data_IF_992771651036
#
_entry.id   IF_992771651036
#
_cell.length_a   1.000
_cell.length_b   1.000
_cell.length_c   1.000
_cell.angle_alpha   90.00
_cell.angle_beta   90.00
_cell.angle_gamma   90.00
#
_symmetry.space_group_name_H-M   'P 1'
#
loop_
_entity.id
_entity.type
_entity.pdbx_description
1 polymer ?
#
# COMPACT_ATOMS: atom_id res chain seq x y z
N UNK A 1 49.61 -9.41 51.51
CA UNK A 1 49.01 -9.18 50.23
C UNK A 1 48.87 -10.36 49.51
N UNK A 2 47.51 -10.21 49.08
CA UNK A 2 46.97 -11.41 48.24
C UNK A 2 46.27 -11.05 47.28
N UNK A 3 46.76 -11.39 46.11
CA UNK A 3 45.87 -11.14 44.40
C UNK A 3 45.02 -11.98 44.76
N UNK A 4 43.88 -11.54 43.93
CA UNK A 4 42.78 -12.24 43.39
C UNK A 4 42.97 -12.18 41.57
N UNK A 5 42.87 -13.37 41.49
CA UNK A 5 42.85 -13.56 40.09
C UNK A 5 41.18 -13.78 39.48
N UNK A 6 41.14 -13.10 38.45
CA UNK A 6 39.76 -13.08 37.97
C UNK A 6 39.87 -14.10 36.38
N UNK A 7 39.50 -15.02 36.51
CA UNK A 7 38.86 -15.85 35.68
C UNK A 7 37.94 -15.92 34.51
N UNK A 8 38.50 -15.32 33.82
CA UNK A 8 37.45 -14.54 32.19
C UNK A 8 37.01 -15.88 31.45
N UNK A 9 35.75 -16.57 31.91
CA UNK A 9 35.28 -17.46 30.38
C UNK A 9 34.91 -16.97 29.03
N UNK A 10 35.59 -17.32 28.30
CA UNK A 10 35.53 -16.94 26.79
C UNK A 10 34.68 -18.09 26.35
N UNK A 11 32.71 -17.78 26.06
CA UNK A 11 32.14 -18.60 25.80
C UNK A 11 31.99 -18.24 24.00
N UNK A 12 32.60 -19.15 23.69
CA UNK A 12 32.63 -19.57 22.07
C UNK A 12 31.16 -19.92 21.66
N UNK A 13 30.37 -19.27 21.41
CA UNK A 13 29.07 -19.47 20.60
C UNK A 13 28.67 -20.43 19.02
N UNK A 14 28.71 -21.19 18.99
CA UNK A 14 28.98 -21.72 17.23
C UNK A 14 27.17 -21.30 16.74
N UNK A 15 27.71 -20.52 15.90
CA UNK A 15 27.00 -19.58 14.61
C UNK A 15 26.29 -20.72 14.15
N UNK A 16 25.11 -21.43 13.93
CA UNK A 16 24.33 -22.28 13.55
C UNK A 16 23.95 -21.49 12.67
N UNK A 17 24.32 -21.49 11.50
CA UNK A 17 23.71 -21.05 10.20
C UNK A 17 22.25 -21.81 9.82
N UNK A 18 21.29 -21.44 9.83
CA UNK A 18 19.81 -21.77 9.61
C UNK A 18 20.13 -21.19 8.45
N UNK A 19 19.81 -21.93 7.40
CA UNK A 19 19.31 -22.35 5.64
C UNK A 19 17.62 -21.65 6.03
N UNK A 20 17.10 -21.06 5.48
CA UNK A 20 16.06 -20.66 5.76
C UNK A 20 16.00 -21.36 4.39
N UNK A 21 14.86 -22.26 4.40
CA UNK A 21 14.06 -23.05 3.23
C UNK A 21 12.94 -22.41 2.67
N UNK A 22 12.82 -21.74 1.68
CA UNK A 22 11.60 -21.07 1.31
C UNK A 22 10.86 -22.07 0.92
N UNK A 23 9.61 -22.54 1.69
CA UNK A 23 8.71 -23.39 1.66
C UNK A 23 7.08 -22.73 1.72
N UNK A 24 6.47 -22.44 1.07
CA UNK A 24 4.87 -21.29 0.71
C UNK A 24 4.21 -22.29 0.28
N UNK A 25 2.59 -22.57 0.74
CA UNK A 25 1.59 -23.46 0.18
C UNK A 25 0.88 -22.50 -0.71
N UNK A 26 0.16 -22.84 -1.58
CA UNK A 26 -0.73 -22.53 -2.76
C UNK A 26 -2.51 -22.90 -2.36
N UNK A 27 -3.34 -22.06 -2.51
CA UNK A 27 -4.58 -22.46 -2.37
C UNK A 27 -5.47 -22.15 -3.50
N UNK A 28 -5.99 -23.28 -4.00
CA UNK A 28 -7.22 -22.95 -5.21
C UNK A 28 -8.64 -23.28 -4.77
N UNK A 29 -9.25 -22.14 -4.69
CA UNK A 29 -10.99 -22.39 -4.82
C UNK A 29 -11.70 -22.03 -5.77
N UNK A 30 -12.79 -22.90 -6.39
CA UNK A 30 -13.37 -22.57 -7.29
C UNK A 30 -14.98 -23.34 -7.01
N UNK A 31 -15.91 -22.42 -8.08
CA UNK A 31 -16.96 -23.27 -7.76
C UNK A 31 -17.43 -23.79 -9.11
N UNK A 32 -18.32 -25.13 -8.51
CA UNK A 32 -18.66 -25.97 -9.40
C UNK A 32 -19.81 -25.20 -10.16
N UNK A 33 -20.41 -24.90 -9.52
CA UNK A 33 -21.95 -24.07 -10.06
C UNK A 33 -21.82 -22.82 -10.88
N UNK A 34 -20.55 -22.31 -11.32
CA UNK A 34 -20.19 -20.73 -11.96
C UNK A 34 -21.17 -19.49 -10.78
N UNK A 35 -20.98 -20.12 -9.38
CA UNK A 35 -21.16 -19.27 -8.34
C UNK A 35 -19.69 -18.04 -8.22
N UNK A 36 -20.63 -16.68 -8.59
CA UNK A 36 -19.20 -15.69 -8.59
C UNK A 36 -19.18 -15.43 -6.77
N UNK A 37 -18.08 -15.38 -6.04
CA UNK A 37 -17.69 -14.83 -4.57
C UNK A 37 -16.86 -14.25 -4.88
N UNK A 38 -16.54 -13.68 -3.35
CA UNK A 38 -15.43 -12.88 -2.60
C UNK A 38 -14.33 -14.10 -1.62
N UNK A 39 -13.26 -14.11 -1.63
CA UNK A 39 -12.58 -14.72 -0.63
C UNK A 39 -11.97 -13.69 0.22
N UNK A 40 -12.16 -14.46 1.60
CA UNK A 40 -11.80 -13.50 2.29
C UNK A 40 -10.17 -14.49 3.19
N UNK A 41 -9.25 -14.22 3.55
CA UNK A 41 -8.47 -15.08 4.13
C UNK A 41 -7.37 -14.19 5.41
N UNK A 42 -7.92 -14.97 6.41
CA UNK A 42 -7.55 -14.25 7.92
C UNK A 42 -8.20 -12.68 8.42
N UNK A 43 -9.13 -12.65 7.61
CA UNK A 43 -10.00 -11.62 7.66
C UNK A 43 -9.71 -10.55 6.07
N UNK A 44 -8.88 -10.83 5.88
CA UNK A 44 -8.41 -9.64 4.33
C UNK A 44 -9.21 -10.46 3.20
N UNK A 45 -9.81 -9.73 2.67
CA UNK A 45 -10.43 -9.63 1.36
C UNK A 45 -9.45 -9.82 0.45
N UNK A 46 -9.03 -11.12 -0.39
CA UNK A 46 -8.26 -11.31 -1.63
C UNK A 46 -8.28 -10.86 -3.10
N UNK A 47 -9.51 -10.86 -3.13
CA UNK A 47 -10.16 -10.10 -4.86
C UNK A 47 -11.47 -8.53 -4.65
N UNK A 48 -10.83 -7.83 -5.45
CA UNK A 48 -12.02 -6.87 -5.32
C UNK A 48 -13.33 -7.01 -6.31
N UNK A 49 -13.14 -7.73 -7.21
CA UNK A 49 -13.99 -8.56 -8.01
C UNK A 49 -15.00 -9.91 -7.80
N UNK A 50 -15.76 -10.40 -7.64
CA UNK A 50 -16.23 -11.71 -7.38
C UNK A 50 -15.56 -12.32 -8.54
N UNK A 51 -15.22 -13.59 -8.50
CA UNK A 51 -14.74 -14.69 -9.52
C UNK A 51 -15.59 -15.95 -9.49
N UNK A 52 -15.51 -16.83 -10.42
CA UNK A 52 -15.93 -18.15 -10.03
C UNK A 52 -14.41 -18.89 -9.46
N UNK A 53 -13.07 -18.83 -9.80
CA UNK A 53 -12.10 -19.37 -9.97
C UNK A 53 -10.67 -18.65 -8.95
N UNK A 54 -10.77 -18.80 -7.66
CA UNK A 54 -9.63 -17.97 -7.22
C UNK A 54 -8.31 -19.04 -7.19
N UNK A 55 -6.89 -18.76 -7.50
CA UNK A 55 -5.75 -19.00 -6.81
C UNK A 55 -5.21 -18.27 -5.66
N UNK A 56 -4.60 -18.51 -4.97
CA UNK A 56 -3.53 -17.83 -3.60
C UNK A 56 -2.47 -18.13 -3.40
N UNK A 57 -1.11 -17.64 -3.97
CA UNK A 57 -0.09 -18.43 -4.03
C UNK A 57 0.71 -17.58 -3.20
N UNK A 58 2.14 -18.24 -2.42
CA UNK A 58 2.87 -17.83 -1.16
C UNK A 58 1.94 -17.60 -0.15
N UNK A 59 1.34 -18.87 0.27
CA UNK A 59 1.35 -19.15 1.60
C UNK A 59 1.86 -19.69 3.03
N UNK A 60 2.25 -18.78 3.38
CA UNK A 60 3.59 -19.22 4.73
C UNK A 60 2.72 -19.78 6.18
N UNK A 61 1.56 -20.10 6.21
CA UNK A 61 0.95 -20.31 7.32
C UNK A 61 0.34 -21.56 6.84
N UNK A 62 0.59 -22.63 7.77
CA UNK A 62 -0.45 -24.10 7.76
C UNK A 62 -1.90 -24.07 7.72
N UNK A 63 -2.53 -23.21 8.40
CA UNK A 63 -3.81 -23.20 8.11
C UNK A 63 -4.40 -21.43 8.00
N UNK A 64 -5.19 -22.04 7.29
CA UNK A 64 -6.12 -20.18 7.16
C UNK A 64 -7.43 -20.37 7.42
N UNK A 65 -7.89 -19.52 8.34
CA UNK A 65 -9.31 -18.90 8.32
C UNK A 65 -9.80 -18.22 6.91
N UNK A 66 -11.20 -19.13 6.45
CA UNK A 66 -11.32 -18.99 5.09
C UNK A 66 -13.23 -18.42 5.29
N UNK A 67 -13.54 -17.16 4.67
CA UNK A 67 -14.71 -17.21 4.46
C UNK A 67 -14.97 -16.87 2.85
N UNK A 68 -16.09 -17.28 2.41
CA UNK A 68 -16.56 -17.24 1.46
C UNK A 68 -17.70 -16.56 1.37
N UNK A 69 -17.90 -15.27 0.79
CA UNK A 69 -19.09 -14.74 0.13
C UNK A 69 -19.12 -14.06 -0.89
N UNK A 70 -20.26 -15.11 -1.36
CA UNK A 70 -21.33 -15.19 -2.67
C UNK A 70 -21.73 -13.81 -3.34
N UNK A 71 -21.44 -13.53 -4.27
CA UNK A 71 -21.96 -12.34 -5.30
C UNK A 71 -23.40 -12.22 -4.86
N UNK A 72 -24.31 -13.37 -5.50
CA UNK A 72 -25.89 -13.51 -4.47
C UNK A 72 -25.93 -13.64 -3.50
N UNK A 73 -26.62 -12.48 -3.05
CA UNK A 73 -26.86 -12.25 -1.44
C UNK A 73 -28.38 -13.17 -1.02
N UNK A 74 -28.72 -13.97 -1.77
CA UNK A 74 -29.51 -15.27 -1.42
C UNK A 74 -29.02 -16.73 -1.02
N UNK A 75 -27.32 -16.55 -1.21
CA UNK A 75 -26.84 -17.96 -0.27
C UNK A 75 -26.06 -17.69 0.43
N UNK A 76 -25.82 -18.20 0.99
CA UNK A 76 -25.35 -18.32 3.25
C UNK A 76 -23.68 -18.26 2.57
N UNK A 77 -23.06 -17.02 3.17
CA UNK A 77 -21.43 -17.53 3.37
C UNK A 77 -21.06 -18.53 4.28
N UNK A 78 -19.78 -18.84 3.78
CA UNK A 78 -19.29 -20.33 4.19
C UNK A 78 -17.91 -19.90 5.05
N UNK A 79 -17.79 -20.22 5.88
CA UNK A 79 -16.70 -20.03 6.87
C UNK A 79 -15.77 -21.42 6.88
N UNK A 80 -14.85 -21.52 6.91
CA UNK A 80 -14.06 -23.21 7.13
C UNK A 80 -12.65 -22.37 7.68
N UNK A 81 -12.03 -23.16 8.40
CA UNK A 81 -10.47 -23.08 8.47
C UNK A 81 -9.87 -24.17 7.36
N UNK A 82 -8.98 -23.32 6.34
CA UNK A 82 -8.62 -24.82 5.11
C UNK A 82 -7.06 -24.56 5.81
N UNK A 83 -6.66 -25.84 5.21
CA UNK A 83 -5.42 -26.29 5.78
C UNK A 83 -4.34 -26.20 4.31
N UNK A 84 -3.25 -25.92 4.28
CA UNK A 84 -2.19 -25.89 3.15
C UNK A 84 -1.21 -26.70 2.97
N UNK A 85 -1.07 -27.05 4.14
CA UNK A 85 0.23 -28.55 4.41
C UNK A 85 -0.02 -29.81 4.36
N UNK A 86 0.57 -30.74 4.13
CA UNK A 86 0.47 -32.17 4.29
C UNK A 86 0.47 -32.60 5.64
N UNK A 87 0.44 -33.97 6.00
CA UNK A 87 0.24 -34.81 7.34
C UNK A 87 1.50 -34.71 8.04
N UNK A 88 2.96 -34.42 6.67
CA UNK A 88 4.28 -34.31 7.66
C UNK A 88 4.11 -32.68 7.39
N UNK A 89 3.86 -32.35 7.60
CA UNK A 89 4.12 -30.19 7.57
C UNK A 89 4.82 -29.63 6.47
N UNK A 90 4.90 -30.40 5.13
CA UNK A 90 5.23 -29.81 4.27
C UNK A 90 4.17 -28.92 3.16
N UNK A 91 4.27 -27.90 2.58
CA UNK A 91 3.67 -26.83 2.00
C UNK A 91 3.25 -27.54 0.68
N UNK A 92 1.77 -27.55 0.44
CA UNK A 92 1.17 -28.07 -1.00
C UNK A 92 0.04 -27.16 -1.68
N UNK A 93 -0.10 -27.88 -2.99
CA UNK A 93 -0.97 -26.78 -3.98
C UNK A 93 -1.96 -27.41 -3.38
N UNK A 94 -2.95 -27.05 -2.78
CA UNK A 94 -4.12 -27.44 -2.45
C UNK A 94 -5.47 -27.14 -3.08
N UNK A 95 -6.52 -27.67 -3.31
CA UNK A 95 -7.80 -27.26 -4.11
C UNK A 95 -8.53 -27.55 -3.02
N UNK A 96 -9.72 -26.56 -3.44
CA UNK A 96 -10.88 -26.72 -2.81
C UNK A 96 -12.23 -25.97 -4.05
N UNK A 97 -13.33 -26.82 -4.35
CA UNK A 97 -14.28 -26.92 -4.45
C UNK A 97 -15.19 -26.40 -4.03
N UNK A 98 -16.89 -25.19 -4.59
CA UNK A 98 -17.64 -24.88 -3.96
C UNK A 98 -18.39 -26.05 -4.32
N UNK A 99 -19.47 -26.65 -3.60
CA UNK A 99 -20.80 -27.15 -4.47
C UNK A 99 -22.01 -27.25 -4.12
N UNK A 100 -22.88 -27.10 -4.93
CA UNK A 100 -24.86 -27.20 -4.06
C UNK A 100 -24.93 -28.38 -4.09
N UNK A 101 -25.39 -28.99 -2.83
CA UNK A 101 -26.20 -30.35 -2.66
C UNK A 101 -27.83 -30.16 -1.98
N UNK A 102 -28.42 -30.47 -2.79
CA UNK A 102 -30.22 -30.18 -2.14
C UNK A 102 -30.73 -29.43 -1.14
N UNK A 103 -30.22 -28.21 -1.74
CA UNK A 103 -30.58 -26.87 -1.03
C UNK A 103 -29.60 -26.47 0.38
N UNK A 104 -28.11 -26.91 0.28
CA UNK A 104 -27.01 -26.28 0.75
C UNK A 104 -25.53 -26.37 0.09
N UNK A 105 -24.65 -25.36 0.21
CA UNK A 105 -23.64 -24.94 -0.42
C UNK A 105 -22.72 -25.18 0.26
N UNK A 106 -21.82 -25.98 -0.29
CA UNK A 106 -20.62 -26.34 0.26
C UNK A 106 -19.15 -26.41 0.18
N UNK A 107 -18.48 -26.13 1.29
CA UNK A 107 -16.59 -25.78 0.64
C UNK A 107 -16.12 -27.29 1.21
N UNK A 108 -15.72 -27.79 -0.07
CA UNK A 108 -14.95 -29.62 -0.09
C UNK A 108 -13.81 -29.55 -0.46
N UNK A 109 -12.51 -30.03 0.18
CA UNK A 109 -11.56 -30.46 -0.12
C UNK A 109 -11.57 -31.47 -1.57
N UNK A 110 -10.72 -31.00 -2.35
CA UNK A 110 -10.74 -31.41 -4.13
C UNK A 110 -9.44 -32.16 -4.34
N UNK A 111 -8.28 -31.62 -3.58
CA UNK A 111 -6.98 -32.43 -4.35
C UNK A 111 -6.23 -31.90 -3.49
N UNK A 112 -4.72 -31.92 -3.32
CA UNK A 112 -3.78 -31.79 -2.99
C UNK A 112 -2.46 -32.19 -3.77
N UNK A 113 -1.59 -31.35 -4.21
CA UNK A 113 -0.43 -31.94 -5.21
C UNK A 113 1.08 -31.38 -4.18
N UNK A 114 2.37 -31.90 -4.39
CA UNK A 114 3.49 -30.50 -4.50
C UNK A 114 3.59 -29.13 -4.89
N UNK A 115 3.96 -28.28 -4.63
CA UNK A 115 3.68 -27.38 -5.20
C UNK A 115 4.55 -27.17 -6.46
N UNK A 116 4.33 -26.64 -7.81
CA UNK A 116 5.01 -26.99 -8.77
C UNK A 116 5.64 -25.82 -9.03
N UNK A 117 7.28 -25.86 -9.43
CA UNK A 117 8.55 -24.83 -9.54
C UNK A 117 8.13 -23.95 -10.70
N UNK A 118 6.91 -24.35 -11.24
CA UNK A 118 6.39 -23.14 -12.68
C UNK A 118 5.03 -23.61 -12.70
N UNK A 119 3.91 -22.60 -12.39
CA UNK A 119 2.75 -23.10 -12.72
C UNK A 119 2.10 -21.94 -13.80
N UNK A 120 1.48 -22.42 -14.57
CA UNK A 120 0.93 -21.72 -15.57
C UNK A 120 -0.90 -21.74 -15.57
N UNK A 121 -1.02 -20.14 -15.43
CA UNK A 121 -2.72 -20.76 -15.24
C UNK A 121 -3.35 -20.71 -16.02
N UNK A 122 -4.38 -20.97 -16.22
CA UNK A 122 -5.43 -21.43 -17.45
C UNK A 122 -6.38 -19.79 -17.33
N UNK A 123 -6.53 -19.35 -18.49
CA UNK A 123 -7.04 -17.79 -18.75
C UNK A 123 -8.17 -17.53 -17.38
N UNK A 124 -9.09 -18.45 -17.34
CA UNK A 124 -9.91 -18.67 -16.15
C UNK A 124 -10.15 -18.37 -14.95
N UNK A 125 -8.98 -18.91 -14.80
CA UNK A 125 -8.27 -18.52 -13.35
C UNK A 125 -8.16 -17.21 -12.84
N UNK A 126 -8.48 -16.28 -11.32
CA UNK A 126 -7.82 -15.41 -10.81
C UNK A 126 -6.60 -16.02 -10.30
N UNK A 127 -5.81 -15.16 -10.55
CA UNK A 127 -4.25 -15.66 -9.47
C UNK A 127 -3.78 -14.63 -8.89
N UNK A 128 -3.88 -14.56 -7.24
CA UNK A 128 -3.43 -13.69 -6.57
C UNK A 128 -1.72 -14.23 -5.66
N UNK A 129 -1.17 -13.70 -5.18
CA UNK A 129 -0.13 -13.80 -4.34
C UNK A 129 -0.38 -12.94 -2.74
N UNK A 130 -0.33 -14.20 -1.85
CA UNK A 130 -0.83 -13.75 -0.72
C UNK A 130 0.05 -12.44 -0.09
N UNK A 131 -0.94 -11.21 0.14
CA UNK A 131 0.08 -10.31 1.17
C UNK A 131 0.44 -9.14 -0.04
N UNK A 132 0.40 -9.34 -1.62
CA UNK A 132 0.64 -8.68 -2.26
C UNK A 132 -0.64 -8.20 -3.20
N UNK A 133 -0.74 -6.43 -3.16
CA UNK A 133 -1.88 -5.70 -3.72
C UNK A 133 -1.79 -5.97 -4.86
N UNK A 134 -2.38 -6.62 -6.25
CA UNK A 134 -2.65 -7.14 -7.62
C UNK A 134 -2.80 -5.49 -8.13
N UNK A 135 -1.96 -5.28 -8.87
CA UNK A 135 -1.85 -3.94 -10.19
C UNK A 135 -1.48 -4.76 -11.32
N UNK A 136 -2.73 -5.32 -11.82
CA UNK A 136 -2.35 -5.45 -13.93
C UNK A 136 -1.63 -6.55 -14.15
N UNK A 137 -2.96 -7.49 -14.33
CA UNK A 137 -2.58 -8.37 -15.34
C UNK A 137 -3.89 -8.51 -16.36
N UNK A 138 -4.21 -7.21 -17.10
CA UNK A 138 -4.97 -7.33 -18.35
C UNK A 138 -4.18 -6.73 -19.19
N UNK A 139 -3.65 -7.31 -19.62
CA UNK A 139 -3.36 -7.34 -21.24
C UNK A 139 -2.30 -8.52 -21.94
N UNK A 140 -2.50 -9.81 -22.07
CA UNK A 140 -1.56 -10.34 -22.80
C UNK A 140 -2.70 -11.22 -24.36
N UNK A 141 -3.04 -10.50 -24.68
CA UNK A 141 -3.35 -11.29 -26.01
C UNK A 141 -3.39 -10.26 -27.02
N UNK A 142 -1.99 -10.25 -27.35
CA UNK A 142 -1.41 -10.33 -29.10
C UNK A 142 0.54 -10.51 -28.90
N UNK A 143 0.46 -11.86 -30.07
CA UNK A 143 1.53 -12.28 -30.88
C UNK A 143 2.61 -11.75 -31.41
N UNK A 144 3.29 -11.85 -31.12
CA UNK A 144 4.54 -11.76 -32.17
C UNK A 144 5.42 -10.64 -32.66
N UNK A 145 6.52 -10.63 -32.67
CA UNK A 145 8.15 -9.58 -33.31
C UNK A 145 8.24 -8.60 -32.92
N UNK A 146 8.93 -8.01 -32.54
CA UNK A 146 9.88 -7.59 -32.79
C UNK A 146 11.41 -8.00 -31.92
N UNK A 147 12.47 -9.01 -31.80
CA UNK A 147 13.72 -8.64 -32.46
C UNK A 147 14.57 -8.00 -31.64
N UNK A 148 15.65 -8.53 -31.19
CA UNK A 148 16.59 -8.47 -30.22
C UNK A 148 16.93 -7.09 -30.22
N UNK A 149 17.26 -6.01 -29.75
CA UNK A 149 17.80 -5.26 -28.84
C UNK A 149 18.11 -5.42 -27.49
N UNK A 150 19.25 -4.65 -27.32
CA UNK A 150 19.89 -4.57 -26.45
C UNK A 150 19.49 -4.29 -24.22
N UNK A 151 19.15 -5.74 -23.83
CA UNK A 151 18.96 -5.74 -22.79
C UNK A 151 20.15 -5.08 -22.06
N UNK A 152 20.18 -4.12 -21.54
CA UNK A 152 21.00 -2.71 -21.29
C UNK A 152 20.93 -1.74 -20.02
N UNK A 153 19.20 -1.66 -20.09
CA UNK A 153 18.81 -0.65 -19.04
C UNK A 153 17.23 -0.70 -18.82
N UNK A 154 17.38 -2.35 -18.11
CA UNK A 154 16.08 -2.45 -17.57
C UNK A 154 16.22 -1.67 -15.66
N UNK A 155 16.30 -0.35 -15.88
CA UNK A 155 16.25 0.20 -14.80
C UNK A 155 15.47 -0.52 -13.58
N UNK A 156 15.84 -1.41 -12.93
CA UNK A 156 14.74 -2.38 -11.98
C UNK A 156 14.38 -1.27 -10.95
N UNK A 157 13.44 -0.78 -11.02
CA UNK A 157 12.35 0.04 -10.25
C UNK A 157 12.58 -0.12 -8.72
N UNK A 158 12.90 -0.13 -7.95
CA UNK A 158 12.60 -0.24 -6.43
C UNK A 158 11.86 -0.66 -5.86
N UNK A 159 11.87 -1.90 -5.83
CA UNK A 159 10.63 -3.01 -5.13
C UNK A 159 10.36 -2.75 -3.72
N UNK A 160 9.42 -2.62 -3.21
CA UNK A 160 9.44 -2.95 -1.60
C UNK A 160 9.23 -3.92 -0.98
N UNK A 161 10.18 -4.29 0.13
CA UNK A 161 10.62 -5.48 0.66
C UNK A 161 8.83 -6.29 0.55
N UNK A 162 9.30 -7.67 0.59
CA UNK A 162 8.30 -9.09 0.28
C UNK A 162 7.43 -8.45 1.59
N UNK A 163 6.26 -8.96 1.68
CA UNK A 163 5.97 -9.40 3.23
C UNK A 163 6.37 -10.06 4.43
N UNK A 164 7.10 -11.20 3.57
CA UNK A 164 7.74 -12.17 4.82
C UNK A 164 8.91 -11.27 5.38
N UNK A 165 9.70 -10.88 4.52
CA UNK A 165 10.89 -10.41 4.80
C UNK A 165 11.02 -8.94 5.78
N UNK A 166 9.56 -8.16 5.51
CA UNK A 166 8.73 -7.43 6.56
C UNK A 166 8.47 -7.67 7.72
N UNK A 167 7.79 -8.56 7.50
CA UNK A 167 7.16 -9.02 8.77
C UNK A 167 8.39 -9.59 10.27
N UNK A 168 9.50 -9.98 9.75
CA UNK A 168 10.49 -9.93 10.44
C UNK A 168 11.61 -8.90 10.55
N UNK A 169 11.31 -8.29 9.15
CA UNK A 169 11.64 -6.38 9.71
C UNK A 169 10.88 -6.22 11.17
N UNK A 170 9.70 -6.22 11.08
CA UNK A 170 8.70 -5.72 11.93
C UNK A 170 8.55 -6.28 13.43
N UNK A 171 9.47 -7.43 13.41
CA UNK A 171 9.36 -8.07 14.83
C UNK A 171 10.89 -7.84 15.76
N UNK A 172 11.71 -7.47 14.07
CA UNK A 172 12.88 -7.02 14.56
C UNK A 172 13.21 -5.50 15.83
N UNK A 173 12.15 -4.57 14.81
CA UNK A 173 12.08 -3.64 15.63
C UNK A 173 11.19 -3.58 16.92
N UNK A 174 10.09 -4.34 17.39
CA UNK A 174 9.09 -4.35 18.07
C UNK A 174 10.19 -5.27 18.90
N UNK A 175 11.19 -6.04 18.95
CA UNK A 175 12.03 -6.95 19.92
C UNK A 175 13.34 -5.86 20.51
N UNK A 176 13.21 -4.39 19.63
CA UNK A 176 14.23 -3.63 20.71
C UNK A 176 13.51 -2.87 21.69
N UNK A 177 14.81 -3.16 23.00
CA UNK A 177 14.08 -2.66 24.42
C UNK A 177 13.44 -1.41 24.58
N UNK A 178 13.87 -0.29 23.63
CA UNK A 178 13.90 1.46 24.07
C UNK A 178 13.64 1.78 22.59
N UNK A 179 13.02 3.18 22.24
CA UNK A 179 12.84 3.87 21.64
C UNK A 179 13.40 3.50 20.53
N UNK A 180 15.18 4.67 20.89
CA UNK A 180 16.15 4.53 20.24
C UNK A 180 16.54 3.48 19.63
N UNK A 181 16.60 2.38 20.03
CA UNK A 181 17.03 0.93 19.64
C UNK A 181 15.94 0.87 18.36
N UNK A 182 15.26 0.79 18.77
CA UNK A 182 13.73 0.56 17.72
C UNK A 182 14.15 1.68 16.29
N UNK A 183 14.47 2.89 16.98
CA UNK A 183 14.60 4.06 16.10
C UNK A 183 15.79 3.61 14.71
N UNK A 184 17.02 3.11 15.45
CA UNK A 184 18.39 2.53 15.10
C UNK A 184 18.14 1.10 14.04
N UNK A 185 17.19 0.70 14.73
CA UNK A 185 17.02 -0.81 13.79
C UNK A 185 16.29 -0.36 12.95
N UNK A 186 14.99 0.42 12.78
CA UNK A 186 14.26 0.74 11.87
C UNK A 186 14.80 1.40 10.47
N UNK A 187 15.82 2.36 10.94
CA UNK A 187 16.96 2.79 10.00
C UNK A 187 17.42 2.38 9.70
N UNK A 188 18.08 1.04 9.75
CA UNK A 188 19.21 0.20 9.67
C UNK A 188 18.18 -0.42 8.75
N UNK A 189 17.07 -0.99 8.98
CA UNK A 189 16.72 -1.64 7.93
C UNK A 189 15.92 -0.89 6.32
N UNK A 190 15.92 0.48 6.18
CA UNK A 190 16.26 1.73 5.34
C UNK A 190 17.49 1.01 4.61
N UNK A 191 18.10 0.85 5.04
CA UNK A 191 19.54 0.93 4.19
C UNK A 191 19.74 0.12 3.02
N UNK A 192 19.01 -1.16 2.91
CA UNK A 192 19.40 -1.69 1.96
C UNK A 192 17.63 -2.00 0.99
N UNK A 193 16.49 -1.49 1.61
CA UNK A 193 15.62 -1.88 1.55
C UNK A 193 15.29 -0.68 0.96
N UNK A 194 13.98 -1.20 0.28
CA UNK A 194 12.84 -0.31 -0.28
C UNK A 194 11.52 -0.85 0.60
N UNK A 195 10.38 0.08 1.18
CA UNK A 195 9.40 -0.07 1.27
C UNK A 195 8.25 0.95 0.52
N UNK A 196 6.87 0.06 0.83
CA UNK A 196 5.79 1.44 0.38
C UNK A 196 5.23 1.82 1.45
N UNK A 197 4.81 3.04 1.21
CA UNK A 197 4.21 3.48 1.80
C UNK A 197 2.99 2.99 3.12
N UNK A 198 2.64 1.74 2.73
CA UNK A 198 1.31 0.80 3.94
C UNK A 198 2.54 0.36 5.18
N UNK A 199 3.52 0.05 4.38
CA UNK A 199 4.93 -0.73 5.27
C UNK A 199 5.60 0.55 6.03
N UNK A 200 5.63 1.42 5.86
CA UNK A 200 5.75 2.78 6.28
C UNK A 200 4.76 2.89 7.54
N UNK A 201 3.78 2.69 7.26
CA UNK A 201 2.72 3.39 8.37
C UNK A 201 2.76 2.34 9.34
N UNK A 202 2.73 0.95 8.94
CA UNK A 202 2.93 0.02 9.69
C UNK A 202 4.00 -0.09 10.81
N UNK A 203 5.47 0.44 10.09
CA UNK A 203 6.75 0.63 11.27
C UNK A 203 6.18 1.46 11.86
N UNK A 204 5.91 2.80 11.54
CA UNK A 204 5.34 3.70 12.32
C UNK A 204 4.51 3.42 13.83
N UNK A 205 3.37 2.43 13.73
CA UNK A 205 2.84 1.94 14.44
C UNK A 205 3.17 1.19 15.72
N UNK A 206 4.21 0.59 15.16
CA UNK A 206 4.94 0.30 16.47
C UNK A 206 5.93 0.83 17.23
N UNK A 207 6.33 2.18 17.41
CA UNK A 207 6.36 3.42 17.73
C UNK A 207 5.32 3.93 18.74
N UNK A 208 5.35 3.70 20.11
CA UNK A 208 4.61 4.83 21.28
C UNK A 208 4.53 5.88 20.86
N UNK A 209 5.55 6.87 20.59
CA UNK A 209 5.48 8.35 20.76
C UNK A 209 5.37 8.75 19.51
N UNK A 210 5.13 10.18 19.17
CA UNK A 210 5.08 10.85 18.04
C UNK A 210 6.75 11.44 17.45
N UNK A 211 7.52 11.88 18.19
CA UNK A 211 8.81 12.15 18.05
C UNK A 211 9.30 10.64 17.22
N UNK A 212 9.70 9.31 17.91
CA UNK A 212 10.19 8.54 16.79
C UNK A 212 9.67 7.89 16.13
N UNK A 213 7.88 8.20 15.59
CA UNK A 213 7.31 8.02 14.55
C UNK A 213 8.09 8.71 13.49
N UNK A 214 8.12 10.35 13.87
CA UNK A 214 8.36 11.21 12.84
C UNK A 214 9.89 11.32 12.59
N UNK A 215 10.69 10.54 13.36
CA UNK A 215 11.96 10.75 13.01
C UNK A 215 12.14 9.35 11.85
N UNK A 216 11.51 8.53 11.92
CA UNK A 216 11.88 7.03 11.39
C UNK A 216 10.57 7.74 9.77
N UNK A 217 9.67 8.13 10.24
CA UNK A 217 8.96 8.49 8.75
C UNK A 217 9.41 9.75 7.46
N UNK A 218 10.76 10.49 8.09
CA UNK A 218 11.40 11.55 7.80
C UNK A 218 12.92 10.61 6.82
N UNK A 219 12.88 9.64 7.52
CA UNK A 219 13.96 8.72 7.13
C UNK A 219 13.38 7.62 5.74
N UNK A 220 12.53 7.60 6.37
CA UNK A 220 11.97 6.80 5.13
C UNK A 220 11.31 6.99 3.97
N UNK A 221 10.93 8.73 3.66
CA UNK A 221 10.49 9.29 2.64
C UNK A 221 11.12 8.35 1.15
N UNK A 222 12.60 8.81 1.53
CA UNK A 222 13.70 8.73 -0.06
C UNK A 222 13.69 7.17 0.00
N UNK A 223 13.07 6.18 0.44
CA UNK A 223 13.44 4.66 1.04
C UNK A 223 11.69 4.21 0.02
N UNK A 224 11.27 4.94 -0.18
CA UNK A 224 9.51 4.03 -0.48
C UNK A 224 9.43 4.55 -1.31
N UNK A 225 8.82 3.50 -2.15
CA UNK A 225 8.64 3.05 -3.96
C UNK A 225 7.40 4.26 -4.44
N UNK A 226 6.35 4.10 -3.33
CA UNK A 226 5.05 5.08 -3.95
C UNK A 226 4.75 6.68 -3.19
N UNK A 227 6.11 7.24 -3.31
CA UNK A 227 5.86 8.76 -2.46
C UNK A 227 4.81 9.10 -2.75
N UNK A 228 4.12 9.22 -3.80
CA UNK A 228 2.94 10.00 -4.17
C UNK A 228 1.55 9.43 -3.02
N UNK A 229 1.30 8.52 -2.55
CA UNK A 229 0.79 8.13 -1.53
C UNK A 229 1.46 8.21 0.09
N UNK A 230 2.44 8.73 -0.01
CA UNK A 230 2.64 9.09 1.58
C UNK A 230 2.30 10.19 2.61
N UNK A 231 1.42 11.00 1.92
CA UNK A 231 0.54 11.68 2.65
C UNK A 231 -0.37 10.71 3.66
N UNK A 232 -0.74 9.66 3.58
CA UNK A 232 -1.50 8.67 4.34
C UNK A 232 -0.25 8.37 5.84
N UNK A 233 0.75 8.60 5.96
CA UNK A 233 1.84 8.59 6.98
C UNK A 233 1.34 9.57 7.73
N UNK A 234 0.47 11.03 7.63
CA UNK A 234 0.28 11.43 8.73
C UNK A 234 -1.49 11.28 9.13
N UNK A 235 -1.74 9.84 9.12
CA UNK A 235 -2.71 9.47 10.03
C UNK A 235 -1.48 8.77 11.18
N UNK A 236 -0.71 8.34 11.38
CA UNK A 236 -0.04 7.12 12.54
C UNK A 236 0.38 8.60 13.40
N UNK A 237 0.27 10.10 13.56
CA UNK A 237 0.36 10.74 14.34
C UNK A 237 -0.69 11.17 15.08
N UNK A 238 -0.70 11.62 16.76
CA UNK A 238 -1.09 11.87 17.50
C UNK A 238 -1.52 13.61 17.51
N UNK A 239 -0.24 13.95 17.02
CA UNK A 239 -0.32 15.40 17.20
C UNK A 239 -0.14 16.27 16.29
N UNK A 240 -1.15 17.30 15.64
CA UNK A 240 -0.92 17.91 14.74
C UNK A 240 0.53 18.78 14.15
N UNK A 241 1.48 19.07 14.88
CA UNK A 241 2.44 19.63 15.20
C UNK A 241 3.27 18.28 13.76
N UNK A 242 3.52 17.40 14.66
CA UNK A 242 4.29 16.02 14.01
C UNK A 242 3.19 16.12 12.27
N UNK A 243 2.06 16.36 12.15
CA UNK A 243 1.40 15.95 10.99
C UNK A 243 2.08 16.80 9.97
N UNK A 244 2.15 18.33 10.39
CA UNK A 244 2.48 19.92 10.07
C UNK A 244 4.08 19.26 9.58
N UNK A 245 4.89 18.94 10.63
CA UNK A 245 6.54 18.83 10.26
C UNK A 245 6.70 17.70 8.81
N UNK A 246 5.90 16.71 8.88
CA UNK A 246 5.87 16.16 7.78
C UNK A 246 5.50 15.98 6.59
N UNK A 247 4.11 17.19 6.63
CA UNK A 247 3.39 17.63 5.43
C UNK A 247 4.32 18.49 5.00
N UNK A 248 4.81 19.19 5.65
CA UNK A 248 6.34 20.13 5.10
C UNK A 248 7.30 19.89 4.29
N UNK A 249 7.66 18.93 5.00
CA UNK A 249 8.99 18.05 4.45
C UNK A 249 8.59 17.44 3.12
N UNK A 250 7.73 16.51 3.13
CA UNK A 250 6.88 15.90 1.76
C UNK A 250 7.17 17.47 0.77
N UNK A 251 5.64 18.11 0.55
CA UNK A 251 5.74 19.24 0.08
C UNK A 251 7.43 20.11 -0.56
N UNK A 252 8.43 20.25 0.58
CA UNK A 252 9.87 20.86 -0.27
C UNK A 252 10.27 19.66 -0.69
N UNK A 253 10.08 18.23 -0.79
CA UNK A 253 10.76 17.34 -1.59
C UNK A 253 10.39 17.31 -2.91
N UNK A 254 8.77 17.55 -3.17
CA UNK A 254 8.40 17.13 -4.11
C UNK A 254 8.42 18.48 -4.89
N UNK A 255 8.55 19.48 -4.62
CA UNK A 255 9.15 21.04 -5.07
C UNK A 255 10.65 20.95 -5.72
N UNK A 256 11.50 20.19 -5.16
CA UNK A 256 12.64 20.00 -5.99
C UNK A 256 12.82 19.39 -6.98
N UNK A 257 12.00 18.34 -7.08
CA UNK A 257 11.59 17.44 -8.38
C UNK A 257 10.95 17.51 -9.72
N UNK A 258 11.25 19.00 -9.73
CA UNK A 258 10.42 19.47 -10.95
C UNK A 258 10.95 19.97 -11.69
N UNK A 259 13.04 19.61 -11.45
CA UNK A 259 13.47 19.37 -13.02
C UNK A 259 13.16 19.33 -13.94
N UNK A 260 13.09 20.20 -15.47
CA UNK A 260 12.46 20.28 -16.77
C UNK A 260 13.48 18.59 -17.46
N UNK A 261 13.93 17.50 -17.05
CA UNK A 261 14.70 16.62 -17.26
C UNK A 261 14.23 15.50 -17.48
N UNK A 262 13.22 15.23 -17.27
CA UNK A 262 12.17 13.77 -17.31
C UNK A 262 10.99 14.25 -17.74
N UNK A 263 10.95 14.09 -19.15
CA UNK A 263 10.08 13.95 -19.83
C UNK A 263 8.50 13.44 -19.21
N UNK A 264 7.49 13.72 -19.55
CA UNK A 264 6.21 14.08 -18.51
C UNK A 264 6.02 12.59 -17.85
N UNK A 265 6.40 12.38 -17.00
CA UNK A 265 5.07 11.39 -16.27
C UNK A 265 3.90 12.19 -16.25
N UNK A 266 3.11 10.58 -16.95
CA UNK A 266 1.82 11.35 -17.46
C UNK A 266 1.23 11.76 -16.70
N UNK A 267 0.76 12.79 -16.60
CA UNK A 267 -0.52 13.46 -15.86
C UNK A 267 -1.73 13.18 -15.79
N UNK A 268 -1.38 12.05 -15.00
CA UNK A 268 -2.76 11.04 -14.57
C UNK A 268 -3.61 12.00 -13.07
N UNK A 269 -4.73 12.05 -13.27
CA UNK A 269 -5.23 12.15 -11.90
C UNK A 269 -5.53 11.46 -11.12
N UNK A 270 -5.57 11.34 -9.92
CA UNK A 270 -5.46 10.73 -8.75
C UNK A 270 -6.52 10.11 -9.33
N UNK A 271 -7.07 8.72 -8.63
CA UNK A 271 -8.03 7.77 -8.82
C UNK A 271 -9.04 7.90 -8.08
N UNK A 272 -10.22 7.26 -8.13
CA UNK A 272 -11.45 7.26 -6.99
C UNK A 272 -11.15 7.45 -5.49
N UNK A 273 -10.23 5.68 -5.64
CA UNK A 273 -9.82 5.80 -4.27
C UNK A 273 -9.02 6.42 -3.76
N UNK A 274 -7.93 6.65 -4.40
CA UNK A 274 -6.88 7.71 -3.80
C UNK A 274 -7.27 8.99 -3.05
N UNK A 275 -8.43 9.37 -3.94
CA UNK A 275 -9.02 10.73 -3.58
C UNK A 275 -9.84 10.25 -2.52
N UNK A 276 -10.71 9.30 -2.66
CA UNK A 276 -11.36 9.23 -1.82
C UNK A 276 -10.60 9.41 -0.10
N UNK A 277 -9.08 8.56 -0.22
CA UNK A 277 -8.33 8.07 0.79
C UNK A 277 -7.91 9.63 1.37
N UNK A 278 -7.00 10.31 0.36
CA UNK A 278 -7.06 12.09 0.33
C UNK A 278 -7.64 12.77 1.00
N UNK A 279 -9.10 12.85 0.53
CA UNK A 279 -10.21 13.96 1.79
C UNK A 279 -10.52 13.50 2.95
N UNK A 280 -10.00 11.65 2.94
CA UNK A 280 -10.47 11.31 4.45
C UNK A 280 -9.21 11.74 5.18
N UNK A 281 -7.98 11.64 4.39
CA UNK A 281 -7.03 12.21 5.59
C UNK A 281 -6.75 13.70 5.78
N UNK A 282 -7.18 14.32 4.71
CA UNK A 282 -7.35 16.24 5.41
C UNK A 282 -8.49 16.13 6.09
N UNK A 283 -9.32 15.39 6.19
CA UNK A 283 -10.47 15.68 7.32
C UNK A 283 -10.06 15.02 8.80
N UNK A 284 -8.97 14.41 8.78
CA UNK A 284 -8.33 13.83 9.76
C UNK A 284 -7.58 15.40 10.53
N UNK A 285 -7.27 16.23 10.10
CA UNK A 285 -6.15 17.16 10.73
C UNK A 285 -6.63 17.87 11.70
N UNK A 286 -8.28 17.88 11.99
CA UNK A 286 -9.06 18.29 13.42
C UNK A 286 -8.67 19.91 13.39
N UNK A 287 -7.95 20.60 13.01
CA UNK A 287 -7.99 22.25 12.62
C UNK A 287 -7.88 22.59 11.46
N UNK A 288 -7.81 23.97 10.52
CA UNK A 288 -7.91 24.47 9.22
C UNK A 288 -6.64 24.14 8.96
N UNK A 289 -5.35 24.72 10.00
CA UNK A 289 -3.82 25.06 9.67
C UNK A 289 -3.40 23.49 9.00
N UNK A 290 -3.90 22.85 10.19
CA UNK A 290 -3.15 21.21 9.42
C UNK A 290 -4.01 20.48 8.40
N UNK A 291 -4.96 20.57 8.09
CA UNK A 291 -5.66 20.66 6.80
C UNK A 291 -5.39 21.14 5.90
N UNK A 292 -5.47 22.55 5.72
CA UNK A 292 -4.60 23.24 4.76
C UNK A 292 -3.30 22.38 4.20
N UNK A 293 -1.95 21.90 5.64
CA UNK A 293 -0.89 21.38 5.05
C UNK A 293 -0.93 20.09 4.59
N UNK A 294 -1.88 18.98 5.03
CA UNK A 294 -2.25 18.46 4.62
C UNK A 294 -2.96 18.29 2.99
N UNK A 295 -3.52 18.97 3.11
CA UNK A 295 -3.95 19.27 1.63
C UNK A 295 -2.64 19.90 0.49
N UNK A 296 -1.94 20.80 0.59
CA UNK A 296 -0.70 21.22 0.19
C UNK A 296 0.28 19.98 -0.22
N UNK A 297 0.20 19.46 0.81
CA UNK A 297 1.11 17.81 0.83
C UNK A 297 0.63 16.84 -0.43
N UNK A 298 -0.58 16.45 -0.11
CA UNK A 298 -0.96 15.79 -1.36
C UNK A 298 -1.03 16.46 -3.00
N UNK A 299 -1.20 17.80 -2.97
CA UNK A 299 -1.34 18.46 -4.30
C UNK A 299 0.36 18.67 -4.77
N UNK A 300 1.06 18.06 -3.43
CA UNK A 300 2.48 18.62 -4.23
C UNK A 300 3.41 17.30 -5.06
N UNK A 301 2.56 16.11 -4.24
CA UNK A 301 2.58 14.75 -5.09
C UNK A 301 1.83 14.38 -6.21
N UNK A 302 1.09 14.84 -6.60
CA UNK A 302 -0.12 14.56 -7.35
C UNK A 302 -0.61 15.21 -8.66
N UNK A 303 -1.28 14.83 -8.84
CA UNK A 303 -2.31 15.76 -10.12
C UNK A 303 -3.60 15.10 -9.83
N UNK A 304 -4.43 16.23 -10.26
CA UNK A 304 -5.89 16.40 -10.47
C UNK A 304 -6.94 16.24 -11.55
N UNK A 305 -8.28 16.39 -11.84
CA UNK A 305 -9.34 17.45 -12.15
C UNK A 305 -9.73 18.13 -11.64
N UNK A 306 -10.05 19.27 -12.52
CA UNK A 306 -10.55 20.36 -11.68
C UNK A 306 -12.11 20.00 -11.10
N UNK A 307 -12.99 19.15 -11.25
CA UNK A 307 -13.88 18.89 -10.28
C UNK A 307 -13.11 18.22 -8.91
N UNK A 308 -12.02 17.40 -9.34
CA UNK A 308 -11.53 16.81 -8.33
C UNK A 308 -11.07 18.31 -7.15
N UNK A 309 -10.23 19.06 -7.75
CA UNK A 309 -9.85 20.62 -7.14
C UNK A 309 -11.07 21.31 -6.05
N UNK A 310 -12.01 21.41 -6.73
CA UNK A 310 -13.41 21.64 -6.70
C UNK A 310 -13.67 20.89 -4.95
N UNK A 311 -13.57 19.60 -5.38
CA UNK A 311 -14.57 18.62 -4.28
C UNK A 311 -12.83 19.04 -3.04
N UNK A 312 -12.03 19.60 -3.37
CA UNK A 312 -10.97 19.19 -2.35
C UNK A 312 -11.60 20.94 -1.84
N UNK A 313 -11.76 21.54 -2.15
CA UNK A 313 -11.45 23.37 -1.71
C UNK A 313 -13.41 23.05 -0.76
N UNK A 314 -13.94 22.51 -0.64
CA UNK A 314 -15.58 22.01 -0.22
C UNK A 314 -15.22 21.35 1.05
N UNK A 315 -14.17 20.99 0.97
CA UNK A 315 -13.05 20.45 2.65
C UNK A 315 -13.16 21.52 3.70
N UNK A 316 -13.16 22.73 3.19
CA UNK A 316 -13.09 23.95 3.74
C UNK A 316 -14.08 24.85 4.44
N UNK A 317 -14.14 25.56 5.31
CA UNK A 317 -15.12 26.72 5.88
C UNK A 317 -14.86 27.50 5.24
N UNK A 318 -13.55 27.89 5.30
CA UNK A 318 -13.23 29.61 5.21
C UNK A 318 -12.75 29.69 3.89
N UNK A 319 -13.18 30.63 2.84
CA UNK A 319 -12.55 31.54 1.47
C UNK A 319 -11.37 31.07 1.41
N UNK A 320 -10.31 31.77 2.43
CA UNK A 320 -8.85 31.79 2.88
C UNK A 320 -8.19 30.70 2.50
N UNK A 321 -8.57 29.90 3.06
CA UNK A 321 -8.09 28.03 2.85
C UNK A 321 -8.56 27.97 1.48
N UNK A 322 -9.82 27.61 1.18
CA UNK A 322 -9.72 27.40 -0.40
C UNK A 322 -9.42 27.84 -1.58
N UNK A 323 -9.06 29.49 -1.35
CA UNK A 323 -8.02 29.81 -2.29
C UNK A 323 -6.22 29.52 -2.43
N UNK A 324 -5.93 28.82 -0.94
CA UNK A 324 -4.29 28.58 -0.88
C UNK A 324 -4.92 27.23 -1.78
N UNK A 325 -5.76 26.07 -1.05
CA UNK A 325 -5.64 24.96 -1.88
C UNK A 325 -6.09 25.01 -3.23
N UNK A 326 -6.76 25.99 -3.67
CA UNK A 326 -6.63 26.16 -5.38
C UNK A 326 -5.60 26.66 -6.25
N UNK A 327 -5.08 27.85 -5.79
CA UNK A 327 -3.75 28.03 -6.00
C UNK A 327 -2.89 27.17 -6.32
N UNK A 328 -3.22 26.63 -5.02
CA UNK A 328 -1.43 25.41 -5.00
C UNK A 328 -2.17 23.84 -5.90
N UNK A 329 -3.30 23.77 -6.52
CA UNK A 329 -3.95 22.87 -6.97
C UNK A 329 -3.88 22.94 -8.40
N UNK A 330 -3.86 24.44 -8.69
CA UNK A 330 -3.84 24.69 -10.38
C UNK A 330 -2.35 24.07 -11.08
N UNK A 331 -1.28 24.22 -10.76
CA UNK A 331 -0.36 23.91 -12.21
C UNK A 331 -0.09 22.36 -11.95
N UNK A 332 -1.42 21.66 -10.86
CA UNK A 332 -1.08 19.78 -10.72
C UNK A 332 -2.76 19.68 -11.29
N UNK A 333 -3.39 20.55 -11.83
CA UNK A 333 -4.54 20.16 -12.81
C UNK A 333 -4.36 19.70 -14.20
N UNK A 334 -4.82 18.53 -14.13
CA UNK A 334 -4.71 18.06 -15.86
C UNK A 334 -5.59 18.36 -17.24
N UNK A 335 -6.85 19.15 -16.44
CA UNK A 335 -7.65 19.74 -17.59
C UNK A 335 -8.41 21.40 -17.25
N UNK A 336 -7.08 21.80 -17.22
CA UNK A 336 -7.39 23.76 -16.88
C UNK A 336 -8.17 24.06 -17.05
N UNK A 337 -8.25 24.15 -18.75
CA UNK A 337 -9.84 24.60 -19.34
C UNK A 337 -10.89 24.23 -18.30
N UNK A 338 -11.45 23.54 -17.37
CA UNK A 338 -12.30 23.53 -16.67
C UNK A 338 -12.56 24.11 -15.19
N UNK A 339 -11.14 24.67 -14.99
CA UNK A 339 -10.78 25.07 -13.68
C UNK A 339 -11.94 26.27 -13.45
N UNK A 340 -12.08 27.01 -13.94
CA UNK A 340 -13.33 27.85 -13.78
C UNK A 340 -14.35 27.65 -12.64
N UNK A 341 -14.64 26.59 -12.64
CA UNK A 341 -15.55 25.60 -12.10
C UNK A 341 -15.20 25.35 -10.70
N UNK A 342 -14.04 25.64 -10.02
CA UNK A 342 -13.21 25.70 -8.54
C UNK A 342 -14.14 27.27 -8.16
N UNK A 343 -13.69 28.27 -8.71
CA UNK A 343 -14.32 29.24 -8.56
C UNK A 343 -16.20 28.87 -7.94
N UNK A 344 -16.80 28.02 -7.94
CA UNK A 344 -18.35 27.52 -6.98
C UNK A 344 -18.02 27.31 -5.75
N UNK A 345 -16.62 26.57 -4.87
CA UNK A 345 -16.31 26.26 -3.89
C UNK A 345 -16.37 27.50 -3.37
N UNK A 346 -16.06 28.80 -3.82
CA UNK A 346 -15.35 29.99 -3.06
C UNK A 346 -17.07 30.91 -2.60
N UNK A 347 -17.48 31.11 -1.74
CA UNK A 347 -18.77 31.78 -0.80
C UNK A 347 -18.75 33.65 -1.65
N UNK A 348 -17.21 34.36 -1.38
CA UNK A 348 -17.15 35.87 -1.81
C UNK A 348 -16.51 36.19 -2.98
N UNK A 349 -17.46 37.08 -3.29
CA UNK A 349 -17.01 37.73 -4.53
C UNK A 349 -15.55 37.84 -4.79
N UNK A 350 -14.85 38.44 -3.65
CA UNK A 350 -13.35 39.04 -4.25
C UNK A 350 -12.70 37.63 -4.08
N UNK A 351 -13.26 36.82 -3.71
CA UNK A 351 -12.08 35.77 -3.49
C UNK A 351 -12.16 35.28 -5.19
N UNK A 352 -13.72 34.78 -5.50
CA UNK A 352 -13.84 33.97 -6.87
C UNK A 352 -12.55 35.41 -7.76
N UNK A 353 -12.94 36.65 -7.88
CA UNK A 353 -11.53 38.05 -8.70
C UNK A 353 -10.38 36.86 -8.37
N UNK A 354 -9.84 37.09 -6.86
CA UNK A 354 -8.31 36.32 -6.66
C UNK A 354 -8.22 35.33 -7.39
N UNK A 355 -9.18 34.18 -7.31
CA UNK A 355 -8.78 33.12 -8.23
C UNK A 355 -8.62 33.22 -9.51
N UNK A 356 -9.56 33.79 -9.96
CA UNK A 356 -9.81 34.44 -11.52
C UNK A 356 -8.18 35.06 -11.56
N UNK A 357 -7.98 36.09 -11.12
CA UNK A 357 -6.63 36.98 -11.42
C UNK A 357 -5.49 35.85 -11.13
N UNK A 358 -5.17 35.09 -10.19
CA UNK A 358 -4.64 34.58 -10.55
C UNK A 358 -3.96 33.12 -12.21
N UNK A 359 -5.58 33.06 -12.22
CA UNK A 359 -5.62 32.28 -13.52
C UNK A 359 -5.03 32.77 -14.77
N UNK A 360 -5.61 33.81 -14.71
CA UNK A 360 -5.10 35.21 -15.84
C UNK A 360 -3.55 35.56 -15.82
N UNK A 361 -3.10 35.62 -15.31
CA UNK A 361 -1.42 36.10 -15.00
C UNK A 361 -0.51 35.10 -15.62
N UNK A 362 -1.38 33.78 -15.82
CA UNK A 362 -0.41 32.36 -15.74
C UNK A 362 -0.75 31.89 -17.73
N UNK A 363 -1.94 32.22 -18.12
CA UNK A 363 -2.05 32.50 -19.55
C UNK A 363 -1.11 33.25 -20.43
#
# INVERSE_FOLDING_TARGET
MKHRYIFIALFLFPLLAFGQYDQSGNLTIFSESGDKFYLVLNGEQQNDVPQTNIRIEDLGQPYYSTRIIFADKRLPDITKNLQVTDMTGNYMDVVYKIQRKAGHIDLNYFSMAPVPKKYVAPANMYVMHYGRHSKEDHDRGRRDRYRHHDDRDRYDDPYPMDSRDFAQAKEAVRNATFSDAMLSTAKSILLNNYLSTEQVIELCRVFNFDDPKLAFAKAAYARTVDPENYFKVANVFSFSSSKEELNNMISANNNAYNDDRRGPRYKKPMDATGFAQARQTIKNGSFDATMVSTARSIISGNYFTAEQVLELCRLFSYDESKLEVAKAAYPRTVDPANFFKVGNALSFSSSKEELNNFISDRH
#
